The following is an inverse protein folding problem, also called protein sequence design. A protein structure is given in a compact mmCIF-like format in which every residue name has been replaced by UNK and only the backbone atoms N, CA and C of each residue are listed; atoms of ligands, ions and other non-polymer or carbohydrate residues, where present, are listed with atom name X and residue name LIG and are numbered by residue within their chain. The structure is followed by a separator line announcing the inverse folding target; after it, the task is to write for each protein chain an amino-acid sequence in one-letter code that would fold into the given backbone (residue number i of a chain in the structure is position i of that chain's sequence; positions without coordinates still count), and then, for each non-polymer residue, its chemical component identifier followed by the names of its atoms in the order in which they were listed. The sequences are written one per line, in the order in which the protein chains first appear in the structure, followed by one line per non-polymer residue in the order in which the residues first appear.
data_IF_950985431166
#
_entry.id   IF_950985431166
#
_cell.length_a   1.000
_cell.length_b   1.000
_cell.length_c   1.000
_cell.angle_alpha   90.00
_cell.angle_beta   90.00
_cell.angle_gamma   90.00
#
_symmetry.space_group_name_H-M   'P 1'
#
loop_
_entity.id
_entity.type
_entity.pdbx_description
1 polymer ?
#
# COMPACT_ATOMS: atom_id res chain seq x y z
N UNK A 1 -14.05 -15.97 5.86
CA UNK A 1 -14.96 -15.72 4.37
C UNK A 1 -13.46 -15.35 3.43
N UNK A 2 -12.26 -14.99 3.76
CA UNK A 2 -11.03 -14.85 3.05
C UNK A 2 -10.34 -16.02 3.47
N UNK A 3 -10.29 -16.70 4.64
CA UNK A 3 -9.64 -17.61 5.14
C UNK A 3 -10.00 -19.02 5.24
N UNK A 4 -11.32 -19.14 5.08
CA UNK A 4 -12.11 -20.00 5.00
C UNK A 4 -11.47 -21.46 3.86
N UNK A 5 -10.73 -20.63 2.90
CA UNK A 5 -10.58 -21.73 2.03
C UNK A 5 -9.06 -22.82 2.32
N UNK A 6 -8.70 -22.31 3.21
CA UNK A 6 -7.69 -23.07 4.31
C UNK A 6 -6.27 -23.03 3.81
N UNK A 7 -6.17 -22.18 2.87
CA UNK A 7 -4.63 -21.84 2.34
C UNK A 7 -4.28 -20.24 2.74
N UNK A 8 -3.25 -20.45 3.85
CA UNK A 8 -2.92 -19.45 4.39
C UNK A 8 -1.43 -20.14 4.69
N UNK A 9 -0.22 -18.77 4.86
CA UNK A 9 0.99 -19.28 4.83
C UNK A 9 0.95 -18.80 6.20
N UNK A 10 2.05 -19.40 6.96
CA UNK A 10 2.17 -19.53 8.03
C UNK A 10 3.00 -17.96 8.44
N UNK A 11 3.11 -17.04 8.78
CA UNK A 11 4.13 -15.74 8.72
C UNK A 11 5.29 -16.18 9.99
N UNK A 12 4.54 -16.84 10.94
CA UNK A 12 5.38 -17.24 12.58
C UNK A 12 4.50 -17.88 13.04
N UNK A 13 5.58 -19.17 13.39
CA UNK A 13 4.82 -20.14 14.17
C UNK A 13 5.89 -20.68 14.76
N UNK A 14 5.62 -20.46 17.03
CA UNK A 14 5.81 -20.68 18.10
C UNK A 14 5.07 -21.41 19.12
N UNK A 15 6.10 -22.33 19.30
CA UNK A 15 5.34 -23.43 20.48
C UNK A 15 4.92 -24.26 20.03
N UNK A 16 3.88 -24.95 20.97
CA UNK A 16 2.83 -25.98 20.26
C UNK A 16 1.23 -25.41 21.53
N UNK A 17 0.46 -24.65 20.39
CA UNK A 17 -0.71 -23.61 20.74
C UNK A 17 -1.76 -25.36 21.03
N UNK A 18 -1.81 -26.22 20.39
CA UNK A 18 -2.81 -27.52 20.30
C UNK A 18 -2.67 -28.43 21.93
N UNK A 19 -1.47 -28.41 22.04
CA UNK A 19 -0.69 -29.13 23.45
C UNK A 19 -1.29 -27.86 24.85
N UNK A 20 -1.21 -26.30 24.72
CA UNK A 20 -1.38 -25.61 24.94
C UNK A 20 -2.93 -25.12 25.56
N UNK A 21 -4.09 -25.69 24.24
CA UNK A 21 -5.18 -25.30 24.28
C UNK A 21 -5.86 -26.57 25.21
N UNK A 22 -5.24 -27.64 24.80
CA UNK A 22 -6.04 -28.71 25.91
C UNK A 22 -5.67 -28.91 27.28
N UNK A 23 -4.77 -27.84 27.80
CA UNK A 23 -4.18 -27.77 29.11
C UNK A 23 -5.22 -26.93 29.89
N UNK A 24 -5.77 -25.92 29.18
CA UNK A 24 -6.09 -24.86 29.70
C UNK A 24 -7.42 -24.88 30.53
N UNK A 25 -7.36 -23.97 31.77
CA UNK A 25 -8.21 -24.03 32.64
C UNK A 25 -9.69 -23.67 31.97
N UNK A 26 -9.85 -22.79 30.81
CA UNK A 26 -10.46 -21.74 30.25
C UNK A 26 -10.29 -21.69 28.88
N UNK A 27 -11.26 -22.08 27.75
CA UNK A 27 -11.16 -21.93 26.71
C UNK A 27 -12.31 -20.81 26.14
N UNK A 28 -11.59 -19.61 25.11
CA UNK A 28 -12.30 -18.89 24.89
C UNK A 28 -12.60 -18.83 23.48
N UNK A 29 -13.08 -18.92 22.66
CA UNK A 29 -13.06 -18.83 20.98
C UNK A 29 -14.15 -17.94 20.29
N UNK A 30 -13.66 -16.94 19.58
CA UNK A 30 -14.54 -15.85 18.76
C UNK A 30 -13.58 -15.49 17.29
N UNK A 31 -14.71 -15.26 16.47
CA UNK A 31 -14.56 -15.04 15.24
C UNK A 31 -14.90 -13.68 15.23
N UNK A 32 -14.12 -13.02 14.60
CA UNK A 32 -14.40 -11.60 14.37
C UNK A 32 -13.63 -10.76 12.67
N UNK A 33 -14.69 -10.30 12.17
CA UNK A 33 -14.43 -9.72 10.82
C UNK A 33 -15.21 -8.12 10.85
N UNK A 34 -13.80 -7.82 9.80
CA UNK A 34 -13.59 -6.11 9.77
C UNK A 34 -14.20 -6.37 7.83
N UNK A 35 -14.80 -4.93 7.55
CA UNK A 35 -15.17 -4.78 5.95
C UNK A 35 -13.94 -4.04 5.37
N UNK A 36 -13.59 -4.39 4.09
CA UNK A 36 -13.01 -3.58 3.79
C UNK A 36 -12.97 -1.91 3.52
N UNK A 37 -12.21 -0.97 4.05
CA UNK A 37 -12.29 0.05 3.90
C UNK A 37 -11.70 1.06 2.71
N UNK A 38 -12.57 2.31 2.42
CA UNK A 38 -11.70 3.16 1.72
C UNK A 38 -10.63 4.09 2.56
N UNK A 39 -9.65 4.82 1.97
CA UNK A 39 -8.86 5.60 2.68
C UNK A 39 -9.45 7.40 2.45
N UNK A 40 -10.63 7.64 1.93
CA UNK A 40 -11.69 8.32 1.97
C UNK A 40 -10.57 9.55 2.10
N UNK A 41 -9.63 10.22 1.31
CA UNK A 41 -8.66 11.16 1.14
C UNK A 41 -9.81 12.35 0.86
N UNK A 42 -9.56 13.93 1.75
CA UNK A 42 -10.20 14.60 1.46
C UNK A 42 -10.14 15.55 -0.12
N UNK A 43 -8.85 15.48 -0.13
CA UNK A 43 -8.27 16.12 -1.82
C UNK A 43 -8.93 14.26 -2.97
N UNK A 44 -9.25 14.78 -3.44
CA UNK A 44 -9.37 13.29 -4.68
C UNK A 44 -7.69 13.15 -5.05
N UNK A 45 -7.44 11.79 -5.63
CA UNK A 45 -6.22 11.52 -6.31
C UNK A 45 -6.49 12.53 -7.99
N UNK A 46 -5.44 13.22 -7.56
CA UNK A 46 -4.84 13.96 -8.81
C UNK A 46 -3.36 14.49 -9.19
N UNK A 47 -3.10 14.51 -10.16
CA UNK A 47 -1.59 14.86 -11.22
C UNK A 47 -1.94 16.01 -12.36
N UNK A 48 -0.77 16.78 -12.20
CA UNK A 48 -0.71 17.34 -13.10
C UNK A 48 0.84 17.51 -13.90
N UNK A 49 0.70 17.42 -15.15
CA UNK A 49 2.05 16.68 -16.31
C UNK A 49 2.09 17.78 -17.34
N UNK A 50 3.11 18.33 -17.44
CA UNK A 50 4.27 18.77 -18.36
C UNK A 50 5.04 18.55 -19.40
N UNK A 51 4.81 17.91 -20.31
CA UNK A 51 6.20 17.28 -21.29
C UNK A 51 6.55 18.48 -22.40
N UNK A 52 8.13 18.75 -22.28
CA UNK A 52 8.16 19.35 -23.43
C UNK A 52 9.91 19.61 -23.72
N UNK A 53 10.05 19.39 -24.62
CA UNK A 53 11.66 19.43 -25.23
C UNK A 53 12.27 18.19 -24.67
N UNK A 54 11.86 17.41 -24.51
CA UNK A 54 11.91 15.50 -23.93
C UNK A 54 12.37 15.83 -22.46
N UNK A 55 11.93 16.87 -21.88
CA UNK A 55 11.45 16.73 -20.09
C UNK A 55 10.18 16.36 -19.65
N UNK A 56 9.82 15.73 -18.53
CA UNK A 56 8.50 15.53 -17.98
C UNK A 56 8.63 16.32 -16.63
N UNK A 57 8.02 17.38 -16.27
CA UNK A 57 7.53 17.98 -15.26
C UNK A 57 6.31 17.52 -14.89
N UNK A 58 5.98 17.05 -13.35
CA UNK A 58 5.12 16.95 -12.46
C UNK A 58 4.69 17.37 -11.41
N UNK A 59 3.49 17.56 -10.98
CA UNK A 59 2.96 18.42 -9.94
C UNK A 59 2.05 17.42 -9.08
N UNK A 60 2.02 17.13 -7.79
CA UNK A 60 0.58 15.98 -7.25
C UNK A 60 1.48 16.23 -5.72
N UNK A 61 0.29 15.35 -5.18
CA UNK A 61 0.71 14.96 -4.34
C UNK A 61 0.97 13.25 -3.85
N UNK A 62 2.23 13.12 -3.47
CA UNK A 62 2.56 11.59 -3.20
C UNK A 62 3.24 11.01 -2.22
N UNK A 63 2.74 10.21 -1.81
CA UNK A 63 3.23 9.26 -0.32
C UNK A 63 5.14 9.01 -0.54
N UNK A 64 5.16 8.37 -1.50
CA UNK A 64 6.39 7.61 -2.36
C UNK A 64 6.65 8.83 -3.17
N UNK A 65 7.30 9.77 -3.39
CA UNK A 65 7.83 11.23 -4.47
C UNK A 65 8.85 10.27 -5.52
N UNK A 66 9.75 9.65 -4.39
CA UNK A 66 10.76 8.78 -5.11
C UNK A 66 10.31 7.83 -6.14
N UNK A 67 9.72 6.66 -5.60
CA UNK A 67 9.01 5.63 -6.37
C UNK A 67 7.56 6.34 -7.75
N UNK A 68 7.06 7.54 -7.46
CA UNK A 68 6.38 8.14 -8.24
C UNK A 68 7.26 8.62 -9.24
N UNK A 69 8.20 9.06 -9.14
CA UNK A 69 9.34 10.00 -10.16
C UNK A 69 9.66 8.73 -10.92
N UNK A 70 10.43 7.29 -10.20
CA UNK A 70 10.82 6.34 -10.95
C UNK A 70 9.87 5.37 -12.22
N UNK A 71 8.90 5.53 -11.28
CA UNK A 71 6.92 5.37 -12.33
C UNK A 71 7.07 6.00 -13.68
N UNK A 72 7.12 6.99 -13.99
CA UNK A 72 7.04 8.56 -14.44
C UNK A 72 8.21 8.17 -15.28
N UNK A 73 9.14 7.79 -14.84
CA UNK A 73 10.29 8.00 -16.19
C UNK A 73 9.83 6.80 -16.81
N UNK A 74 10.00 5.44 -16.18
CA UNK A 74 9.80 4.10 -16.71
C UNK A 74 8.79 4.22 -18.28
N UNK A 75 7.36 5.11 -17.29
CA UNK A 75 6.05 5.27 -18.66
C UNK A 75 6.89 6.48 -19.34
N UNK A 76 7.32 6.92 -19.35
CA UNK A 76 7.23 7.95 -20.24
C UNK A 76 8.56 7.95 -21.34
N UNK A 77 9.22 6.45 -21.01
CA UNK A 77 10.66 6.55 -21.68
C UNK A 77 11.73 7.30 -21.37
N UNK A 78 12.02 7.91 -20.35
CA UNK A 78 12.85 8.95 -19.95
C UNK A 78 13.93 8.50 -18.79
N UNK A 79 14.98 8.60 -19.13
CA UNK A 79 15.62 8.52 -17.86
C UNK A 79 15.81 10.09 -16.54
N UNK A 80 15.72 9.17 -15.60
CA UNK A 80 14.97 10.25 -14.24
C UNK A 80 15.74 11.66 -14.59
N UNK A 81 16.92 11.56 -14.79
CA UNK A 81 17.38 12.91 -14.70
C UNK A 81 16.53 14.27 -15.86
N UNK A 82 15.64 13.76 -16.65
CA UNK A 82 14.96 14.28 -17.19
C UNK A 82 13.58 14.36 -16.75
N UNK A 83 12.94 14.23 -16.04
CA UNK A 83 11.79 14.08 -15.21
C UNK A 83 11.84 15.08 -13.75
N UNK A 84 11.56 15.49 -13.52
CA UNK A 84 11.54 16.59 -12.04
C UNK A 84 9.95 16.28 -11.70
N UNK A 85 9.61 15.94 -10.54
CA UNK A 85 8.50 15.43 -9.84
C UNK A 85 8.59 16.83 -8.85
N UNK A 86 7.58 17.70 -8.49
CA UNK A 86 7.28 18.35 -7.48
C UNK A 86 6.14 18.51 -6.57
N UNK A 87 6.71 17.41 -4.85
CA UNK A 87 5.69 16.97 -4.85
C UNK A 87 4.90 18.04 -3.81
N UNK A 88 3.58 18.45 -4.27
CA UNK A 88 2.43 19.11 -3.66
C UNK A 88 2.19 18.70 -1.77
N UNK A 89 1.55 19.60 -1.11
CA UNK A 89 0.68 19.60 -0.22
C UNK A 89 -0.29 18.34 -0.93
N UNK A 90 -0.80 17.83 0.40
CA UNK A 90 -1.70 16.32 -0.21
C UNK A 90 -2.74 16.46 1.08
N UNK A 91 -4.06 16.15 0.51
CA UNK A 91 -5.28 16.31 1.87
C UNK A 91 -5.94 15.00 2.22
N UNK A 92 -5.02 14.56 2.68
CA UNK A 92 -4.72 12.84 3.23
C UNK A 92 -4.47 11.96 2.21
#
# INVERSE_FOLDING_TARGET
AALDKGDFDSDYDFGDVEAAAKRADRLIEAVYQVPHLAHATMEPMNCTAHFSDGRLQIWGGFQDPLAARALAAKVAGLSMEHVTLNNTAMGG
#
